data_IF_732158564160
#
_entry.id   IF_732158564160
#
_cell.length_a   1.000
_cell.length_b   1.000
_cell.length_c   1.000
_cell.angle_alpha   90.00
_cell.angle_beta   90.00
_cell.angle_gamma   90.00
#
_symmetry.space_group_name_H-M   'P 1'
#
loop_
_entity.id
_entity.type
_entity.pdbx_description
1 polymer ?
#
# COMPACT_ATOMS: atom_id res chain seq x y z
N UNK A 1 -6.16 -2.34 33.02
CA UNK A 1 -7.61 -1.80 33.90
C UNK A 1 -8.30 -2.43 32.75
N UNK A 2 -9.27 -2.34 31.52
CA UNK A 2 -9.85 -2.93 30.98
C UNK A 2 -10.00 -4.57 30.88
N UNK A 3 -9.07 -5.28 31.25
CA UNK A 3 -9.38 -6.93 30.92
C UNK A 3 -10.09 -6.68 32.59
N UNK A 4 -9.69 -6.70 33.58
CA UNK A 4 -10.23 -6.90 34.83
C UNK A 4 -11.75 -6.14 35.12
N UNK A 5 -12.12 -5.30 34.79
CA UNK A 5 -13.38 -4.81 34.03
C UNK A 5 -14.09 -5.57 33.70
N UNK A 6 -13.84 -6.18 32.47
CA UNK A 6 -14.56 -7.37 32.00
C UNK A 6 -14.71 -8.56 32.41
N UNK A 7 -13.71 -9.33 33.29
CA UNK A 7 -13.91 -10.54 34.10
C UNK A 7 -15.27 -10.16 35.04
N UNK A 8 -15.50 -8.87 35.85
CA UNK A 8 -15.97 -8.56 37.17
C UNK A 8 -17.18 -8.26 36.11
N UNK A 9 -17.41 -7.81 34.97
CA UNK A 9 -18.37 -7.75 34.26
C UNK A 9 -19.47 -9.06 33.81
N UNK A 10 -18.19 -9.75 33.91
CA UNK A 10 -18.78 -11.40 32.91
C UNK A 10 -19.15 -11.74 34.01
N UNK A 11 -18.51 -11.86 35.35
CA UNK A 11 -18.92 -12.97 36.85
C UNK A 11 -20.79 -11.82 36.81
N UNK A 12 -20.75 -10.92 36.98
CA UNK A 12 -21.90 -10.09 37.12
C UNK A 12 -23.00 -10.46 36.24
N UNK A 13 -22.39 -10.60 35.12
CA UNK A 13 -23.77 -11.40 34.01
C UNK A 13 -23.85 -13.00 34.31
N UNK A 14 -23.10 -13.75 34.82
CA UNK A 14 -23.00 -15.24 35.23
C UNK A 14 -24.12 -14.96 36.80
N UNK A 15 -23.99 -13.88 37.82
CA UNK A 15 -24.66 -13.90 38.74
C UNK A 15 -25.84 -13.45 38.81
N UNK A 16 -26.15 -12.65 37.63
CA UNK A 16 -27.68 -12.08 37.35
C UNK A 16 -28.41 -12.92 36.59
N UNK A 17 -27.66 -14.02 35.74
CA UNK A 17 -28.26 -14.57 34.94
C UNK A 17 -28.77 -16.12 35.66
N UNK A 18 -28.06 -16.47 36.54
CA UNK A 18 -28.43 -17.04 37.70
C UNK A 18 -29.54 -17.01 38.77
N UNK A 19 -29.41 -15.62 38.75
CA UNK A 19 -30.76 -14.75 39.74
C UNK A 19 -31.66 -14.91 39.23
N UNK A 20 -31.77 -14.72 37.63
CA UNK A 20 -32.91 -14.40 37.02
C UNK A 20 -34.07 -15.82 36.26
N UNK A 21 -33.07 -16.90 36.59
CA UNK A 21 -32.99 -18.17 36.34
C UNK A 21 -33.66 -19.08 37.21
N UNK A 22 -34.02 -18.47 38.24
CA UNK A 22 -34.40 -18.69 39.63
C UNK A 22 -35.77 -18.16 40.03
N UNK A 23 -35.47 -17.08 39.68
CA UNK A 23 -36.88 -15.89 40.03
C UNK A 23 -36.89 -15.17 38.75
N UNK A 24 -37.65 -15.08 37.60
CA UNK A 24 -37.98 -14.20 36.91
C UNK A 24 -38.81 -12.73 37.10
N UNK A 25 -37.69 -11.97 37.38
CA UNK A 25 -37.89 -10.66 38.05
C UNK A 25 -37.34 -9.63 36.45
N UNK A 26 -38.34 -8.49 36.70
CA UNK A 26 -37.83 -7.35 35.78
C UNK A 26 -37.35 -6.50 36.15
N UNK A 27 -36.69 -6.44 36.98
CA UNK A 27 -35.33 -5.25 37.61
C UNK A 27 -34.10 -6.33 37.81
N UNK A 28 -34.11 -7.42 37.31
CA UNK A 28 -33.12 -8.25 37.61
C UNK A 28 -32.43 -8.27 35.64
N UNK A 29 -33.64 -8.79 35.07
CA UNK A 29 -33.82 -8.32 33.57
C UNK A 29 -33.09 -7.10 33.23
N UNK A 30 -33.93 -6.24 33.49
CA UNK A 30 -33.12 -4.66 32.88
C UNK A 30 -31.49 -4.46 33.18
N UNK A 31 -30.98 -4.75 34.81
CA UNK A 31 -30.11 -5.25 35.12
C UNK A 31 -28.55 -6.24 33.93
N UNK A 32 -29.32 -7.17 33.81
CA UNK A 32 -29.06 -8.05 32.82
C UNK A 32 -28.91 -7.73 31.06
N UNK A 33 -29.60 -6.82 30.44
CA UNK A 33 -29.54 -5.72 29.50
C UNK A 33 -28.06 -4.76 29.56
N UNK A 34 -28.26 -3.41 31.01
CA UNK A 34 -26.90 -3.48 30.92
C UNK A 34 -25.93 -3.45 31.03
N UNK A 35 -25.45 -5.00 31.87
CA UNK A 35 -24.27 -5.25 31.95
C UNK A 35 -24.28 -5.98 30.54
N UNK A 36 -25.14 -6.74 29.49
CA UNK A 36 -24.80 -6.69 28.08
C UNK A 36 -24.30 -5.90 27.51
N UNK A 37 -24.84 -4.58 27.43
CA UNK A 37 -24.61 -3.01 26.97
C UNK A 37 -23.14 -2.97 27.52
N UNK A 38 -22.89 -3.11 28.28
CA UNK A 38 -21.54 -2.39 28.54
C UNK A 38 -20.30 -3.55 28.34
N UNK A 39 -21.00 -4.90 28.63
CA UNK A 39 -19.86 -5.40 27.68
C UNK A 39 -19.52 -5.40 26.14
N UNK A 40 -20.62 -5.34 25.26
CA UNK A 40 -20.49 -5.28 24.08
C UNK A 40 -19.90 -3.68 23.65
N UNK A 41 -19.88 -2.75 24.51
CA UNK A 41 -19.88 -1.44 24.47
C UNK A 41 -18.23 -1.43 24.60
N UNK A 42 -17.51 -2.05 25.83
CA UNK A 42 -15.80 -2.49 25.96
C UNK A 42 -15.44 -3.24 24.60
N UNK A 43 -16.46 -4.02 24.27
CA UNK A 43 -15.41 -5.17 23.71
C UNK A 43 -15.21 -3.94 22.01
N UNK A 44 -16.51 -3.44 21.64
CA UNK A 44 -16.25 -2.40 20.62
C UNK A 44 -15.27 -1.62 20.75
N UNK A 45 -15.11 -0.70 21.65
CA UNK A 45 -14.12 0.11 22.44
C UNK A 45 -12.50 -0.80 21.91
N UNK A 46 -12.04 -2.01 22.41
CA UNK A 46 -11.22 -2.48 21.65
C UNK A 46 -10.57 -3.10 20.42
N UNK A 47 -11.60 -3.58 19.91
CA UNK A 47 -11.55 -3.60 18.52
C UNK A 47 -11.59 -2.28 17.16
N UNK A 48 -12.04 -1.01 17.94
CA UNK A 48 -12.18 0.04 17.29
C UNK A 48 -10.77 0.84 17.21
N UNK A 49 -10.32 0.43 18.95
CA UNK A 49 -8.55 0.47 19.20
C UNK A 49 -7.96 -0.01 17.91
N UNK A 50 -7.99 -1.37 18.00
CA UNK A 50 -6.75 -2.20 17.81
C UNK A 50 -7.02 -2.05 16.44
N UNK A 51 -8.29 -1.69 15.35
CA UNK A 51 -8.41 -1.07 13.91
C UNK A 51 -7.41 -0.25 13.98
N UNK A 52 -7.34 0.72 14.35
CA UNK A 52 -6.41 2.36 13.99
C UNK A 52 -5.06 1.73 14.43
N UNK A 53 -4.46 1.12 15.35
CA UNK A 53 -3.62 0.78 15.80
C UNK A 53 -3.00 -0.48 14.37
N UNK A 54 -3.84 -1.17 14.03
CA UNK A 54 -3.45 -1.81 12.61
C UNK A 54 -3.02 -1.10 11.51
N UNK A 55 -4.44 0.11 11.20
CA UNK A 55 -3.89 1.38 10.23
C UNK A 55 -2.79 2.02 10.56
N UNK A 56 -2.51 2.40 11.71
CA UNK A 56 -1.44 3.05 11.77
C UNK A 56 0.17 2.32 11.41
N UNK A 57 0.02 1.34 12.33
CA UNK A 57 1.24 0.53 11.48
C UNK A 57 1.73 0.43 10.43
N UNK A 58 0.16 0.02 10.08
CA UNK A 58 0.54 0.00 8.22
C UNK A 58 0.97 1.06 7.60
N UNK A 59 0.55 2.14 7.68
CA UNK A 59 1.20 3.23 7.28
C UNK A 59 2.32 3.93 7.65
N UNK A 60 2.68 3.86 8.73
CA UNK A 60 4.30 3.48 9.38
C UNK A 60 5.20 2.95 8.35
N UNK A 61 4.86 1.52 8.20
CA UNK A 61 5.84 0.81 7.02
C UNK A 61 5.30 1.13 5.69
N UNK A 62 4.56 1.02 5.33
CA UNK A 62 4.26 1.33 4.16
C UNK A 62 4.82 2.47 3.50
N UNK A 63 4.95 3.69 4.10
CA UNK A 63 5.76 5.08 3.66
C UNK A 63 7.51 4.31 3.10
N UNK A 64 8.02 3.26 4.14
CA UNK A 64 9.02 2.81 3.89
C UNK A 64 9.13 2.15 2.89
N UNK A 65 8.59 1.51 2.49
CA UNK A 65 8.71 0.57 1.16
C UNK A 65 8.54 1.46 -0.35
N UNK A 66 7.37 2.37 -0.17
CA UNK A 66 7.41 3.46 -1.15
C UNK A 66 8.47 4.34 -1.22
N UNK A 67 9.17 4.59 -0.14
CA UNK A 67 10.04 6.03 -0.50
C UNK A 67 11.31 4.97 -1.00
N UNK A 68 11.77 3.63 -0.40
CA UNK A 68 12.69 2.76 -1.33
C UNK A 68 12.56 2.53 -2.90
N UNK A 69 11.47 2.29 -3.18
CA UNK A 69 10.96 2.24 -4.55
C UNK A 69 11.03 3.40 -5.25
N UNK A 70 10.96 4.02 -4.81
CA UNK A 70 11.27 5.68 -5.24
C UNK A 70 12.70 6.27 -5.18
N UNK A 71 13.27 5.29 -4.62
CA UNK A 71 14.72 5.78 -4.19
C UNK A 71 15.77 4.80 -5.21
N UNK A 72 14.90 3.44 -5.75
CA UNK A 72 15.50 2.78 -6.17
C UNK A 72 15.12 3.16 -8.59
N UNK A 73 13.57 3.92 -8.68
CA UNK A 73 13.39 4.19 -9.58
C UNK A 73 13.79 5.75 -9.98
N UNK A 74 14.13 6.34 -9.44
CA UNK A 74 14.26 8.15 -9.94
C UNK A 74 15.84 7.38 -10.59
N UNK A 75 16.97 7.23 -10.31
CA UNK A 75 18.16 6.78 -11.16
C UNK A 75 18.21 5.93 -12.15
N UNK A 76 17.42 4.83 -12.05
CA UNK A 76 16.49 3.69 -13.70
C UNK A 76 15.90 4.69 -14.24
N UNK A 77 15.09 5.66 -14.11
CA UNK A 77 14.59 6.31 -15.11
C UNK A 77 15.85 8.24 -15.37
N UNK A 78 16.63 8.05 -14.68
CA UNK A 78 17.34 9.10 -15.05
C UNK A 78 18.38 8.63 -15.99
N UNK A 79 18.98 7.26 -16.15
CA UNK A 79 19.84 6.52 -17.16
C UNK A 79 19.04 6.37 -18.06
N UNK A 80 17.59 6.41 -17.96
CA UNK A 80 17.08 5.84 -19.20
C UNK A 80 16.14 6.88 -20.19
N UNK A 81 16.38 8.37 -19.58
CA UNK A 81 16.04 9.46 -20.02
C UNK A 81 17.54 10.24 -21.08
N UNK A 82 16.98 10.00 -22.30
CA UNK A 82 17.72 10.83 -23.53
C UNK A 82 17.47 12.31 -23.45
N UNK A 83 18.47 13.09 -22.39
CA UNK A 83 18.06 14.87 -22.21
C UNK A 83 18.72 15.75 -23.64
N UNK A 84 20.11 14.91 -24.13
CA UNK A 84 20.51 15.59 -25.06
C UNK A 84 21.43 14.28 -26.11
N UNK A 85 21.56 14.52 -27.26
CA UNK A 85 22.40 13.82 -28.08
C UNK A 85 23.03 14.35 -28.99
N UNK A 86 24.76 14.22 -29.31
CA UNK A 86 25.30 14.11 -30.23
C UNK A 86 25.50 14.22 -31.42
N UNK A 87 25.16 15.13 -32.22
CA UNK A 87 24.96 14.57 -34.02
C UNK A 87 26.29 14.76 -34.31
N UNK A 88 26.92 13.66 -35.42
CA UNK A 88 27.94 13.87 -35.89
C UNK A 88 28.48 15.21 -36.78
N UNK A 89 27.80 16.22 -37.18
CA UNK A 89 28.04 17.68 -37.01
C UNK A 89 29.00 18.31 -36.06
N UNK A 90 28.92 17.60 -35.09
CA UNK A 90 29.60 18.43 -33.85
C UNK A 90 28.20 19.03 -33.04
N UNK A 91 27.02 19.25 -33.34
CA UNK A 91 25.89 19.74 -32.49
C UNK A 91 25.86 18.99 -31.86
N UNK A 92 24.92 19.67 -30.06
CA UNK A 92 24.35 18.56 -29.61
C UNK A 92 22.53 19.52 -29.56
N UNK A 93 21.86 18.37 -29.41
CA UNK A 93 20.37 18.43 -29.72
C UNK A 93 19.40 18.07 -28.39
N UNK A 94 19.21 19.09 -27.72
CA UNK A 94 18.42 18.57 -26.56
C UNK A 94 16.94 18.98 -26.68
N UNK A 95 16.56 19.40 -27.94
CA UNK A 95 14.58 19.11 -27.85
C UNK A 95 14.13 17.81 -28.60
N UNK A 96 13.41 17.63 -27.62
CA UNK A 96 12.63 16.19 -28.11
C UNK A 96 12.25 15.70 -29.49
N UNK A 97 12.14 16.64 -30.45
CA UNK A 97 11.73 16.48 -31.62
C UNK A 97 12.61 16.31 -31.92
N UNK A 98 13.92 17.03 -32.21
CA UNK A 98 15.14 16.73 -33.21
C UNK A 98 15.92 15.47 -32.49
N UNK A 99 15.93 15.12 -30.66
CA UNK A 99 16.66 13.78 -30.46
C UNK A 99 15.86 12.49 -31.27
N UNK A 100 14.63 12.41 -31.60
CA UNK A 100 13.62 11.65 -32.27
C UNK A 100 14.38 11.59 -33.83
N UNK A 101 14.01 12.71 -34.44
CA UNK A 101 14.56 13.08 -35.65
C UNK A 101 16.21 12.19 -35.62
N UNK A 102 17.06 12.57 -34.57
CA UNK A 102 18.88 11.66 -34.98
C UNK A 102 18.17 10.21 -35.09
N UNK A 103 17.52 9.87 -34.06
CA UNK A 103 17.01 8.83 -33.70
C UNK A 103 16.82 8.11 -34.68
N UNK A 104 15.12 8.69 -36.13
CA UNK A 104 15.32 7.87 -36.94
C UNK A 104 15.82 8.20 -38.30
N UNK A 105 16.85 8.88 -38.17
CA UNK A 105 18.10 9.13 -39.28
C UNK A 105 18.64 7.81 -39.49
N UNK A 106 19.16 7.54 -37.71
CA UNK A 106 20.18 6.69 -37.59
C UNK A 106 19.79 5.33 -38.11
N UNK A 107 18.67 5.32 -37.39
CA UNK A 107 17.85 3.74 -37.74
C UNK A 107 17.42 3.58 -39.41
N UNK A 108 17.05 4.51 -39.61
CA UNK A 108 16.52 4.78 -41.30
C UNK A 108 18.00 4.23 -42.06
N UNK A 109 19.04 4.72 -41.64
CA UNK A 109 20.62 4.03 -42.03
C UNK A 109 21.10 3.12 -42.03
N UNK A 110 20.44 2.26 -40.73
CA UNK A 110 21.18 1.19 -39.76
C UNK A 110 20.20 -0.06 -40.68
N UNK A 111 18.97 0.01 -40.93
CA UNK A 111 18.76 -1.33 -41.41
C UNK A 111 18.15 -1.02 -43.21
N UNK A 112 18.25 0.46 -43.08
CA UNK A 112 18.25 0.42 -44.91
C UNK A 112 19.86 -0.24 -45.91
N UNK A 113 20.80 -0.09 -44.83
CA UNK A 113 22.16 -0.80 -45.04
C UNK A 113 21.70 -2.22 -45.62
N UNK A 114 21.81 -2.52 -46.91
CA UNK A 114 22.00 -3.41 -47.93
C UNK A 114 23.08 -4.36 -47.03
N UNK A 115 23.37 -5.99 -46.89
CA UNK A 115 24.54 -6.35 -46.65
C UNK A 115 24.69 -6.17 -48.06
N UNK A 116 26.19 -5.55 -48.23
CA UNK A 116 27.20 -5.87 -49.60
C UNK A 116 27.21 -7.18 -50.46
N UNK A 117 26.28 -7.49 -51.60
CA UNK A 117 25.99 -8.28 -52.12
C UNK A 117 27.10 -9.12 -51.82
N UNK A 118 27.39 -10.76 -51.75
CA UNK A 118 28.43 -11.24 -51.58
C UNK A 118 29.02 -11.65 -53.01
N UNK A 119 30.01 -11.23 -53.53
CA UNK A 119 30.21 -11.20 -55.22
C UNK A 119 30.88 -12.99 -54.65
N UNK A 120 30.25 -14.30 -55.47
CA UNK A 120 31.24 -14.89 -55.11
C UNK A 120 32.32 -14.89 -56.46
N UNK A 121 33.31 -14.37 -56.21
CA UNK A 121 34.47 -14.96 -56.71
C UNK A 121 35.23 -16.46 -57.53
N UNK A 122 35.08 -16.76 -58.76
CA UNK A 122 35.56 -17.66 -59.32
C UNK A 122 37.22 -18.11 -59.02
#
# INVERSE_FOLDING_TARGET
>A
MKHKQLETLLEQLRNLEQKHQATPDNEIYKKLVAVRRDIRTLLLDDTAQSMIWTKQTYYEKSNKTDSLLARTLRPRQERSHITAIKHPDGTTKSRPDEIAKVFEDFYKKLYNHTPDAHTPDG
#
